data_IF_774720909448
#
_entry.id   IF_774720909448
#
_cell.length_a   1.000
_cell.length_b   1.000
_cell.length_c   1.000
_cell.angle_alpha   90.00
_cell.angle_beta   90.00
_cell.angle_gamma   90.00
#
_symmetry.space_group_name_H-M   'P 1'
#
loop_
_entity.id
_entity.type
_entity.pdbx_description
1 polymer ?
#
# COMPACT_ATOMS: atom_id res chain seq x y z
N UNK A 1 -5.63 25.42 3.13
CA UNK A 1 -6.29 24.36 2.29
C UNK A 1 -4.76 23.38 1.03
N UNK A 2 -3.95 22.61 1.64
CA UNK A 2 -2.62 22.28 0.99
C UNK A 2 -3.32 21.63 -0.66
N UNK A 3 -2.41 22.12 -1.57
CA UNK A 3 -3.01 21.95 -3.27
C UNK A 3 -2.28 20.28 -3.15
N UNK A 4 -3.10 19.33 -3.78
CA UNK A 4 -2.80 18.10 -3.88
C UNK A 4 -1.23 18.09 -4.25
N UNK A 5 -0.40 18.84 -4.95
CA UNK A 5 0.49 18.70 -5.39
C UNK A 5 1.44 18.50 -3.99
N UNK A 6 1.44 19.50 -3.33
CA UNK A 6 1.91 19.18 -1.67
C UNK A 6 1.88 18.05 -1.12
N UNK A 7 1.25 16.99 -1.04
CA UNK A 7 1.43 15.55 -0.72
C UNK A 7 2.03 14.66 -1.41
N UNK A 8 2.08 14.98 -2.68
CA UNK A 8 2.80 14.36 -3.53
C UNK A 8 4.35 14.44 -3.60
N UNK A 9 4.54 15.62 -3.43
CA UNK A 9 5.85 16.37 -3.55
C UNK A 9 6.80 16.02 -1.65
N UNK A 10 5.54 15.88 -0.73
CA UNK A 10 5.76 16.05 0.75
C UNK A 10 4.80 15.15 1.13
N UNK A 11 4.88 13.71 1.28
CA UNK A 11 4.04 12.52 1.50
C UNK A 11 3.96 12.43 2.91
N UNK A 12 4.92 13.09 3.55
CA UNK A 12 5.64 13.11 4.54
C UNK A 12 5.85 14.09 5.70
N UNK A 13 5.11 15.45 5.32
CA UNK A 13 5.07 16.48 6.11
C UNK A 13 3.94 15.93 7.16
N UNK A 14 4.42 16.35 8.18
CA UNK A 14 3.43 16.74 9.25
C UNK A 14 3.22 17.97 10.11
N UNK A 15 1.84 18.17 10.15
CA UNK A 15 1.44 19.69 10.87
C UNK A 15 1.40 19.36 12.52
N UNK A 16 1.94 20.08 13.22
CA UNK A 16 1.59 20.03 14.73
C UNK A 16 1.71 21.21 15.15
N UNK A 17 0.34 21.29 16.20
CA UNK A 17 0.65 22.98 17.29
C UNK A 17 1.59 22.65 17.86
N UNK A 18 1.85 23.74 18.75
CA UNK A 18 2.71 23.72 19.42
C UNK A 18 2.05 24.62 20.88
N UNK A 19 2.41 24.23 22.29
CA UNK A 19 1.48 24.53 23.24
C UNK A 19 1.72 26.36 23.00
N UNK A 20 0.84 27.12 23.76
CA UNK A 20 0.55 28.67 23.88
C UNK A 20 1.55 29.20 25.07
N UNK A 21 2.25 28.39 25.56
CA UNK A 21 3.29 28.90 27.01
C UNK A 21 3.30 30.21 26.86
N UNK A 22 4.07 30.45 25.83
CA UNK A 22 4.59 31.89 26.00
C UNK A 22 4.43 32.93 24.58
N UNK A 23 3.27 32.45 23.94
CA UNK A 23 2.39 33.45 22.93
C UNK A 23 1.25 33.45 22.74
N UNK A 24 0.46 34.47 22.29
CA UNK A 24 -1.15 34.38 22.50
C UNK A 24 -1.83 33.92 21.06
N UNK A 25 -0.69 33.30 20.31
CA UNK A 25 -0.94 32.21 19.59
C UNK A 25 -0.31 30.87 20.10
N UNK A 26 -1.05 29.76 19.09
CA UNK A 26 -0.51 28.64 19.01
C UNK A 26 0.41 28.35 18.10
N UNK A 27 1.98 28.45 17.60
CA UNK A 27 2.99 28.52 17.16
C UNK A 27 2.79 27.19 16.19
N UNK A 28 2.29 27.15 14.90
CA UNK A 28 2.29 25.57 14.01
C UNK A 28 3.44 25.28 13.33
N UNK A 29 4.21 24.15 13.29
CA UNK A 29 5.25 23.47 13.44
C UNK A 29 5.14 22.42 11.65
N UNK A 30 5.55 22.99 10.55
CA UNK A 30 5.50 21.77 10.19
C UNK A 30 6.97 20.77 9.91
N UNK A 31 6.66 20.20 10.32
CA UNK A 31 7.64 19.06 10.09
C UNK A 31 7.78 18.10 8.86
N UNK A 32 8.90 18.31 8.28
CA UNK A 32 8.99 17.79 6.80
C UNK A 32 10.71 16.81 7.41
N UNK A 33 10.01 15.11 7.94
CA UNK A 33 11.51 14.57 8.58
C UNK A 33 10.81 13.25 7.55
N UNK A 34 12.15 12.41 7.27
CA UNK A 34 12.43 11.05 7.47
C UNK A 34 12.38 10.22 8.57
N UNK A 35 11.35 9.86 9.37
CA UNK A 35 10.93 8.98 10.50
C UNK A 35 11.32 8.03 10.19
N UNK A 36 12.77 6.81 10.97
CA UNK A 36 13.05 5.77 10.46
C UNK A 36 12.49 4.91 11.82
N UNK A 37 10.89 4.09 11.14
CA UNK A 37 10.54 3.54 11.81
C UNK A 37 11.00 2.00 11.20
N UNK A 38 11.77 1.52 10.38
CA UNK A 38 12.75 0.79 10.80
C UNK A 38 12.51 -0.12 8.94
N UNK A 39 12.70 -1.30 8.86
CA UNK A 39 12.43 -1.97 7.65
C UNK A 39 10.77 -2.16 6.84
N UNK A 40 10.96 -1.60 5.60
CA UNK A 40 9.60 -1.64 5.34
C UNK A 40 9.10 -3.22 5.25
N UNK A 41 7.75 -3.34 5.79
CA UNK A 41 6.62 -4.62 5.79
C UNK A 41 6.88 -5.24 4.35
N UNK A 42 7.12 -6.50 4.31
CA UNK A 42 7.04 -7.31 3.09
C UNK A 42 5.97 -7.55 2.94
N UNK A 43 5.46 -7.19 1.50
CA UNK A 43 3.71 -7.63 0.91
C UNK A 43 3.78 -8.38 -0.15
N UNK A 44 3.38 -9.68 -0.60
CA UNK A 44 3.11 -9.92 -1.54
C UNK A 44 2.05 -9.44 -2.81
N UNK A 45 1.91 -9.37 -3.99
CA UNK A 45 0.89 -8.64 -4.55
C UNK A 45 0.41 -10.06 -5.70
N UNK A 46 -0.77 -10.11 -5.95
CA UNK A 46 -1.44 -11.20 -6.31
C UNK A 46 -0.89 -11.47 -8.02
N UNK A 47 -0.76 -10.14 -8.55
CA UNK A 47 0.14 -10.03 -10.37
C UNK A 47 1.10 -11.36 -9.97
N UNK A 48 2.11 -11.56 -8.92
CA UNK A 48 3.11 -12.12 -8.50
C UNK A 48 2.97 -13.74 -8.72
N UNK A 49 1.69 -13.59 -8.63
CA UNK A 49 1.25 -15.17 -9.03
C UNK A 49 1.41 -15.21 -10.09
N UNK A 50 1.04 -14.50 -11.48
CA UNK A 50 0.51 -14.26 -12.89
C UNK A 50 2.02 -14.53 -13.19
N UNK A 51 3.28 -14.63 -12.82
CA UNK A 51 4.35 -14.92 -13.42
C UNK A 51 4.77 -16.60 -13.35
N UNK A 52 5.54 -17.07 -14.44
CA UNK A 52 6.00 -18.06 -14.61
C UNK A 52 6.86 -18.93 -13.52
N UNK A 53 7.89 -17.94 -13.70
CA UNK A 53 8.76 -18.00 -12.35
C UNK A 53 8.89 -18.11 -10.83
N UNK A 54 7.07 -17.71 -10.45
CA UNK A 54 7.21 -17.14 -9.22
C UNK A 54 7.02 -18.65 -8.46
N UNK A 55 6.03 -19.75 -8.92
CA UNK A 55 5.80 -20.92 -8.19
C UNK A 55 7.26 -21.47 -8.18
N UNK A 56 8.14 -21.99 -9.22
CA UNK A 56 9.41 -22.53 -9.35
C UNK A 56 9.92 -21.91 -7.84
N UNK A 57 10.11 -20.67 -8.01
CA UNK A 57 10.88 -20.08 -6.64
C UNK A 57 10.38 -20.49 -5.24
N UNK A 58 9.09 -20.38 -5.11
CA UNK A 58 8.10 -20.45 -3.68
C UNK A 58 9.07 -22.06 -3.56
N UNK A 59 8.41 -23.03 -4.59
CA UNK A 59 8.47 -24.75 -4.28
C UNK A 59 10.15 -24.84 -4.04
N UNK A 60 11.01 -24.24 -4.59
CA UNK A 60 12.43 -24.36 -4.22
C UNK A 60 12.71 -23.72 -2.71
N UNK A 61 12.32 -22.82 -2.56
CA UNK A 61 12.81 -21.91 -1.42
C UNK A 61 11.62 -22.81 -0.12
N UNK A 62 11.07 -23.25 -0.11
CA UNK A 62 10.27 -24.00 0.50
C UNK A 62 10.99 -25.52 0.83
N UNK A 63 11.51 -25.87 -0.10
CA UNK A 63 12.25 -27.64 -0.07
C UNK A 63 13.79 -27.24 0.53
N UNK A 64 14.31 -25.84 0.04
CA UNK A 64 15.44 -25.87 0.84
C UNK A 64 15.57 -24.83 1.98
N UNK A 65 14.38 -24.84 2.81
CA UNK A 65 14.35 -24.25 4.14
C UNK A 65 14.68 -25.52 5.05
N UNK A 66 15.54 -24.31 5.93
CA UNK A 66 16.44 -25.74 6.88
C UNK A 66 15.55 -25.86 8.11
N UNK A 67 15.40 -27.52 8.29
CA UNK A 67 15.05 -28.04 9.13
C UNK A 67 15.31 -27.99 10.76
N UNK A 68 14.56 -27.97 11.78
CA UNK A 68 15.01 -27.60 13.23
C UNK A 68 14.61 -27.30 14.33
N UNK A 69 14.43 -27.53 15.43
CA UNK A 69 13.56 -26.81 16.12
C UNK A 69 12.25 -27.48 16.63
N UNK A 70 11.46 -26.28 16.94
CA UNK A 70 10.13 -26.61 17.41
C UNK A 70 9.17 -26.67 16.00
N UNK A 71 7.85 -27.09 16.34
CA UNK A 71 7.56 -27.08 14.99
C UNK A 71 7.29 -25.34 14.34
N UNK A 72 6.66 -24.70 15.73
CA UNK A 72 6.70 -23.45 15.65
C UNK A 72 7.89 -22.52 14.89
N UNK A 73 8.76 -23.04 15.01
CA UNK A 73 10.28 -22.65 14.85
C UNK A 73 10.60 -22.76 13.48
N UNK A 74 10.09 -24.36 12.80
CA UNK A 74 10.39 -24.63 11.69
C UNK A 74 9.31 -23.93 10.82
N UNK A 75 8.43 -23.94 11.19
CA UNK A 75 7.48 -22.91 10.00
C UNK A 75 7.93 -21.79 9.99
N UNK A 76 8.45 -21.18 10.79
CA UNK A 76 8.93 -19.72 11.45
C UNK A 76 9.93 -19.50 10.05
N UNK A 77 11.32 -20.52 10.13
CA UNK A 77 12.43 -21.06 9.50
C UNK A 77 11.82 -21.02 7.71
N UNK A 78 10.93 -21.98 7.30
CA UNK A 78 10.32 -21.77 6.05
C UNK A 78 9.98 -20.59 5.99
N UNK A 79 8.92 -20.13 6.27
CA UNK A 79 8.31 -18.83 6.15
C UNK A 79 9.41 -17.23 5.91
N UNK A 80 10.30 -17.53 6.65
CA UNK A 80 11.64 -16.76 6.57
C UNK A 80 12.36 -16.77 5.03
N UNK A 81 12.53 -18.28 4.81
CA UNK A 81 13.13 -18.19 3.80
C UNK A 81 12.29 -18.08 2.37
N UNK A 82 11.16 -18.34 2.17
CA UNK A 82 10.40 -18.37 1.25
C UNK A 82 10.52 -16.30 1.18
N UNK A 83 10.00 -16.13 2.13
CA UNK A 83 10.05 -14.48 2.32
C UNK A 83 11.53 -13.62 1.14
N UNK A 84 12.87 -14.17 1.69
CA UNK A 84 13.89 -14.22 1.02
C UNK A 84 14.25 -14.69 0.15
N UNK A 85 13.82 -15.53 -0.51
CA UNK A 85 14.07 -16.06 -1.80
C UNK A 85 12.84 -15.13 -3.11
N UNK A 86 11.54 -14.86 -2.38
CA UNK A 86 10.78 -14.17 -3.35
C UNK A 86 11.54 -12.56 -3.16
N UNK A 87 11.85 -12.06 -2.33
CA UNK A 87 12.62 -10.58 -2.33
C UNK A 87 13.88 -10.59 -3.43
N UNK A 88 14.23 -11.67 -3.36
CA UNK A 88 15.54 -11.87 -4.70
C UNK A 88 15.03 -11.92 -5.48
N UNK A 89 14.17 -12.84 -6.00
CA UNK A 89 13.18 -13.15 -7.34
C UNK A 89 12.70 -11.62 -8.02
N UNK A 90 11.94 -11.07 -6.58
CA UNK A 90 10.84 -9.56 -7.36
C UNK A 90 12.25 -8.75 -7.86
N UNK A 91 13.45 -8.26 -7.32
CA UNK A 91 14.20 -7.63 -7.47
C UNK A 91 15.11 -7.70 -9.14
N UNK A 92 15.61 -9.05 -9.23
CA UNK A 92 15.57 -9.77 -10.56
C UNK A 92 14.63 -9.23 -11.74
N UNK A 93 13.33 -9.78 -11.42
CA UNK A 93 12.06 -9.64 -12.35
C UNK A 93 11.86 -8.44 -12.57
N UNK A 94 11.50 -7.71 -11.54
CA UNK A 94 11.46 -5.68 -11.80
C UNK A 94 12.20 -4.75 -12.55
N UNK A 95 13.43 -5.59 -12.06
CA UNK A 95 14.57 -5.56 -13.62
C UNK A 95 14.41 -5.28 -14.94
N UNK A 96 14.23 -7.12 -14.92
CA UNK A 96 13.67 -7.67 -16.49
C UNK A 96 12.80 -6.60 -17.44
N UNK A 97 11.55 -6.32 -16.00
CA UNK A 97 10.50 -5.79 -17.04
C UNK A 97 10.59 -4.57 -17.23
N UNK A 98 11.33 -3.70 -16.34
CA UNK A 98 11.69 -2.69 -16.78
C UNK A 98 12.82 -1.82 -18.04
N UNK A 99 13.99 -3.00 -18.20
CA UNK A 99 13.87 -3.08 -19.50
C UNK A 99 13.04 -3.50 -20.70
N UNK A 100 12.37 -4.24 -19.94
CA UNK A 100 11.45 -4.59 -21.21
C UNK A 100 10.77 -3.84 -21.61
N UNK A 101 10.06 -3.02 -20.68
CA UNK A 101 9.22 -1.80 -20.53
C UNK A 101 9.92 -0.59 -21.67
N UNK A 102 11.61 -0.33 -21.06
CA UNK A 102 11.98 0.72 -22.14
C UNK A 102 12.00 0.51 -23.11
N UNK A 103 12.77 -1.12 -23.87
CA UNK A 103 13.03 -1.34 -25.07
C UNK A 103 11.57 -1.32 -26.14
N UNK A 104 10.30 -2.06 -25.66
CA UNK A 104 9.02 -1.71 -26.27
C UNK A 104 8.86 -0.24 -26.51
N UNK A 105 8.80 0.74 -25.45
CA UNK A 105 8.81 2.05 -25.76
C UNK A 105 9.78 2.79 -26.42
N UNK A 106 10.79 2.05 -26.35
CA UNK A 106 11.74 3.17 -27.47
C UNK A 106 11.40 2.31 -29.42
N UNK A 107 10.84 1.11 -29.10
CA UNK A 107 10.35 0.33 -30.70
C UNK A 107 8.91 0.87 -30.53
N UNK A 108 8.45 1.40 -30.11
CA UNK A 108 6.84 2.37 -30.40
C UNK A 108 7.43 3.24 -30.95
N UNK A 109 8.31 4.35 -30.06
CA UNK A 109 8.85 5.69 -30.63
C UNK A 109 9.67 5.66 -32.19
N UNK A 110 10.24 4.13 -32.11
CA UNK A 110 10.87 4.23 -33.88
C UNK A 110 9.89 4.10 -34.71
N UNK A 111 8.91 2.69 -34.42
CA UNK A 111 7.88 3.15 -35.70
C UNK A 111 6.65 4.58 -35.68
N UNK A 112 6.49 5.21 -34.62
CA UNK A 112 5.91 6.36 -34.58
C UNK A 112 6.26 7.50 -35.20
N UNK A 113 8.05 7.77 -35.34
CA UNK A 113 8.80 8.52 -35.85
C UNK A 113 9.04 7.91 -37.74
N UNK A 114 8.54 6.93 -38.14
CA UNK A 114 9.11 6.32 -39.09
C UNK A 114 6.96 6.57 -40.04
N UNK A 115 6.37 6.32 -38.96
CA UNK A 115 4.83 7.29 -39.67
C UNK A 115 4.60 8.65 -39.59
N UNK A 116 5.82 9.44 -38.76
CA UNK A 116 5.81 10.76 -39.29
C UNK A 116 6.34 11.17 -40.84
N UNK A 117 7.38 10.40 -41.50
CA UNK A 117 7.67 10.86 -42.09
C UNK A 117 7.25 10.00 -43.69
N UNK A 118 6.58 8.79 -43.52
CA UNK A 118 6.14 8.10 -44.81
C UNK A 118 4.70 7.38 -43.90
N UNK A 119 4.24 6.61 -44.78
CA UNK A 119 2.84 5.52 -44.61
C UNK A 119 3.68 4.08 -43.86
N UNK A 120 3.27 3.79 -42.99
CA UNK A 120 3.72 2.46 -42.26
C UNK A 120 3.52 1.24 -43.19
N UNK A 121 4.25 -0.01 -43.77
CA UNK A 121 4.16 -0.98 -44.33
C UNK A 121 3.62 -1.90 -43.08
N UNK A 122 2.74 -3.06 -43.71
CA UNK A 122 1.80 -3.53 -43.05
C UNK A 122 2.37 -4.24 -41.87
N UNK A 123 4.15 -5.15 -42.21
CA UNK A 123 4.59 -5.51 -41.12
C UNK A 123 5.03 -4.68 -39.93
N UNK A 124 5.09 -3.13 -40.20
CA UNK A 124 4.96 -2.64 -39.01
C UNK A 124 4.10 -2.06 -38.72
N UNK A 125 2.80 -1.90 -39.08
CA UNK A 125 1.47 -1.65 -38.74
C UNK A 125 1.19 -2.91 -37.58
N UNK A 126 1.48 -4.08 -38.34
CA UNK A 126 1.01 -5.16 -37.08
C UNK A 126 2.52 -5.76 -35.69
N UNK A 127 3.54 -5.17 -36.34
CA UNK A 127 4.62 -4.62 -34.97
C UNK A 127 3.85 -3.80 -34.12
N UNK A 128 3.28 -2.64 -34.82
CA UNK A 128 2.90 -1.77 -33.70
C UNK A 128 1.72 -2.23 -32.57
N UNK A 129 0.74 -2.64 -33.42
CA UNK A 129 -0.30 -3.48 -32.48
C UNK A 129 -0.01 -4.42 -31.32
N UNK A 130 1.56 -5.00 -32.04
CA UNK A 130 2.01 -6.16 -31.07
C UNK A 130 2.41 -5.29 -29.97
N UNK A 131 2.99 -4.50 -29.97
CA UNK A 131 3.65 -3.53 -28.97
C UNK A 131 2.95 -2.98 -28.09
N UNK A 132 1.79 -1.94 -28.29
CA UNK A 132 0.88 -1.47 -27.96
C UNK A 132 -0.36 -2.34 -27.37
N UNK A 133 -0.49 -3.79 -28.02
CA UNK A 133 -0.73 -4.74 -26.77
C UNK A 133 0.43 -5.27 -25.78
N UNK A 134 0.86 -5.46 -25.72
CA UNK A 134 2.33 -5.69 -24.75
C UNK A 134 2.33 -4.59 -23.80
N UNK A 135 2.31 -3.60 -24.13
CA UNK A 135 2.28 -2.45 -23.46
C UNK A 135 1.47 -2.32 -22.51
N UNK A 136 0.02 -2.73 -23.00
CA UNK A 136 -1.15 -2.47 -22.37
C UNK A 136 -1.17 -3.52 -21.11
N UNK A 137 -0.79 -4.79 -21.72
CA UNK A 137 -0.97 -5.65 -20.54
C UNK A 137 0.42 -5.22 -19.68
N UNK A 138 1.30 -4.37 -19.38
CA UNK A 138 2.24 -4.03 -18.40
C UNK A 138 1.54 -3.13 -17.97
N UNK A 139 0.87 -2.24 -18.24
CA UNK A 139 0.19 -1.16 -17.63
C UNK A 139 -1.24 -1.87 -16.63
N UNK A 140 -1.64 -2.99 -17.23
CA UNK A 140 -3.24 -3.42 -16.81
C UNK A 140 -2.22 -4.42 -15.50
N UNK A 141 -0.95 -4.89 -15.24
CA UNK A 141 -0.54 -5.36 -13.85
C UNK A 141 -0.39 -4.63 -13.06
N UNK A 142 0.33 -3.75 -13.70
CA UNK A 142 0.77 -2.64 -12.66
C UNK A 142 -0.52 -1.85 -11.92
N UNK A 143 -1.49 -1.51 -12.51
CA UNK A 143 -2.87 -0.78 -11.90
C UNK A 143 -3.28 -2.04 -10.94
N UNK A 144 -3.37 -3.48 -11.38
CA UNK A 144 -3.84 -3.99 -10.61
C UNK A 144 -3.21 -4.46 -9.16
N UNK A 145 -1.75 -3.80 -9.23
CA UNK A 145 -0.73 -4.10 -7.95
C UNK A 145 -1.21 -3.01 -7.37
N UNK A 146 -1.44 -1.63 -8.23
CA UNK A 146 -1.77 -0.34 -7.46
C UNK A 146 -3.56 -0.24 -6.86
N UNK A 147 -4.15 -0.94 -7.23
CA UNK A 147 -5.54 -0.94 -6.61
C UNK A 147 -5.49 -1.78 -5.59
N UNK A 148 -4.75 -2.81 -5.31
CA UNK A 148 -4.06 -3.86 -4.34
C UNK A 148 -3.83 -3.05 -3.25
N UNK A 149 -2.84 -1.85 -3.53
CA UNK A 149 -2.17 -1.20 -2.34
C UNK A 149 -3.09 -0.44 -1.61
N UNK A 150 -4.48 0.43 -2.50
CA UNK A 150 -5.04 1.04 -2.13
C UNK A 150 -6.23 0.43 -1.08
N UNK A 151 -6.07 -0.94 -1.50
CA UNK A 151 -7.02 -1.81 -1.08
C UNK A 151 -8.76 -1.69 -1.32
N UNK A 152 -8.93 -0.82 -2.77
CA UNK A 152 -10.40 -0.65 -3.07
C UNK A 152 -10.96 -1.55 -3.51
N UNK A 153 -12.12 -2.08 -2.92
CA UNK A 153 -13.15 -3.43 -3.78
C UNK A 153 -13.79 -2.78 -4.72
N UNK A 154 -14.42 -1.52 -4.84
CA UNK A 154 -15.32 -1.41 -5.74
C UNK A 154 -15.03 -0.62 -6.95
N UNK A 155 -15.52 -1.30 -8.74
CA UNK A 155 -15.68 -0.03 -9.43
C UNK A 155 -15.45 1.38 -9.34
N UNK A 156 -14.26 2.22 -9.48
CA UNK A 156 -14.49 3.67 -10.17
C UNK A 156 -13.81 3.19 -11.81
N UNK A 157 -14.20 2.25 -12.69
CA UNK A 157 -13.84 1.43 -13.35
C UNK A 157 -13.86 2.42 -14.59
N UNK A 158 -14.45 4.08 -14.59
CA UNK A 158 -14.23 5.47 -15.57
C UNK A 158 -13.65 5.77 -16.30
N UNK A 159 -12.02 5.59 -15.56
CA UNK A 159 -10.80 6.04 -16.23
C UNK A 159 -9.59 5.18 -15.40
N UNK A 160 -8.62 4.88 -16.46
CA UNK A 160 -7.45 3.96 -15.51
C UNK A 160 -6.72 5.43 -14.91
N UNK A 161 -7.00 5.96 -14.10
CA UNK A 161 -6.47 6.99 -13.27
C UNK A 161 -5.96 6.34 -12.24
N UNK A 162 -4.27 6.14 -12.49
CA UNK A 162 -3.38 5.72 -11.68
C UNK A 162 -3.62 6.89 -10.40
N UNK A 163 -3.34 8.86 -10.85
CA UNK A 163 -3.68 9.21 -9.72
C UNK A 163 -4.48 9.41 -8.58
N UNK A 164 -6.20 8.91 -8.94
CA UNK A 164 -6.91 8.64 -7.68
C UNK A 164 -6.09 7.63 -6.58
N UNK A 165 -5.70 6.01 -7.33
CA UNK A 165 -5.09 5.29 -6.25
C UNK A 165 -3.97 5.42 -5.41
N UNK A 166 -3.25 6.77 -6.52
CA UNK A 166 -2.17 7.14 -5.77
C UNK A 166 -2.40 7.66 -4.69
N UNK A 167 -3.32 8.83 -4.34
CA UNK A 167 -4.30 9.58 -3.67
C UNK A 167 -4.35 8.93 -2.56
N UNK A 168 -5.28 7.48 -2.98
CA UNK A 168 -5.85 6.79 -2.12
C UNK A 168 -5.02 6.81 -1.19
N UNK A 169 -3.61 5.48 -2.06
CA UNK A 169 -2.56 5.26 -0.73
C UNK A 169 -2.10 5.69 -0.06
N UNK A 170 -1.90 7.30 -0.13
CA UNK A 170 -0.84 8.38 0.25
C UNK A 170 -2.11 8.83 1.40
N UNK A 171 -3.57 9.09 1.47
CA UNK A 171 -4.23 9.43 2.39
C UNK A 171 -4.25 8.09 3.65
N UNK A 172 -4.02 7.01 2.83
CA UNK A 172 -4.25 5.65 3.94
C UNK A 172 -2.32 5.93 4.55
N UNK A 173 -1.64 6.10 3.88
CA UNK A 173 -0.32 6.34 4.45
C UNK A 173 -0.26 7.24 5.52
N UNK A 174 -0.58 8.46 5.23
CA UNK A 174 -0.94 10.02 6.07
C UNK A 174 -1.93 9.41 7.49
N UNK A 175 -2.80 8.91 7.33
CA UNK A 175 -3.97 8.52 8.16
C UNK A 175 -3.62 7.07 9.23
N UNK A 176 -2.69 6.27 8.62
CA UNK A 176 -2.04 5.19 9.56
C UNK A 176 -0.67 5.40 9.59
N UNK A 177 -0.21 6.35 9.77
CA UNK A 177 1.24 6.94 9.91
C UNK A 177 1.16 7.07 11.66
N UNK A 178 1.91 6.69 12.56
CA UNK A 178 2.21 6.91 13.69
C UNK A 178 2.90 7.91 14.28
N UNK A 179 2.66 9.45 14.32
CA UNK A 179 3.38 10.35 14.56
C UNK A 179 4.41 10.31 15.84
N UNK A 180 3.34 10.00 16.92
CA UNK A 180 3.46 9.74 18.38
C UNK A 180 2.73 9.16 19.41
N UNK A 181 3.33 8.46 20.29
CA UNK A 181 2.65 8.39 21.21
C UNK A 181 2.48 8.72 22.60
N UNK A 182 1.15 8.75 23.36
CA UNK A 182 1.26 9.39 24.50
C UNK A 182 1.94 7.96 26.03
N UNK A 183 3.00 8.26 26.14
CA UNK A 183 3.54 7.63 27.25
C UNK A 183 3.49 8.28 28.79
N UNK A 184 3.52 7.86 29.71
CA UNK A 184 3.15 7.95 30.50
C UNK A 184 2.22 9.57 31.25
N UNK A 185 2.15 10.23 30.38
CA UNK A 185 0.82 11.13 30.14
C UNK A 185 2.44 12.28 29.34
N UNK A 186 3.38 12.13 28.92
CA UNK A 186 4.21 12.64 28.13
C UNK A 186 4.31 12.53 26.51
N UNK A 187 4.11 13.01 25.63
CA UNK A 187 3.99 12.94 23.97
C UNK A 187 5.04 12.75 23.60
N UNK A 188 5.52 11.28 23.41
CA UNK A 188 7.09 10.73 22.43
C UNK A 188 6.39 10.86 21.02
N UNK A 189 7.67 11.24 20.74
CA UNK A 189 7.36 11.17 19.06
C UNK A 189 8.96 10.64 18.37
N UNK A 190 10.06 10.52 19.51
CA UNK A 190 11.00 9.35 19.19
C UNK A 190 10.79 7.57 18.69
N UNK A 191 11.10 7.45 17.28
CA UNK A 191 10.81 6.18 16.97
C UNK A 191 11.44 5.18 17.80
N UNK A 192 12.33 5.27 18.16
CA UNK A 192 13.49 4.08 19.24
C UNK A 192 11.95 3.98 20.99
N UNK A 193 11.96 5.01 20.94
CA UNK A 193 11.31 4.87 22.54
C UNK A 193 9.73 4.47 21.96
N UNK A 194 9.05 5.04 21.00
CA UNK A 194 7.76 4.40 20.27
C UNK A 194 7.64 2.71 20.20
N UNK A 195 8.87 2.06 19.72
CA UNK A 195 9.51 1.28 19.37
C UNK A 195 9.20 -0.24 20.35
N UNK A 196 9.81 0.53 21.82
CA UNK A 196 10.61 -0.05 22.68
C UNK A 196 9.18 -0.41 23.79
N UNK A 197 8.53 1.13 24.15
CA UNK A 197 7.30 0.78 24.33
C UNK A 197 6.23 -0.22 23.57
N UNK A 198 5.47 0.13 22.25
CA UNK A 198 5.19 -0.99 21.33
C UNK A 198 5.63 -2.63 21.78
N UNK A 199 7.06 -2.59 22.17
CA UNK A 199 7.32 -3.83 22.06
C UNK A 199 6.87 -4.89 23.66
N UNK A 200 7.17 -3.66 24.91
CA UNK A 200 6.94 -4.36 25.90
C UNK A 200 5.45 -4.61 26.23
N UNK A 201 4.50 -3.61 25.64
CA UNK A 201 3.12 -3.75 25.93
C UNK A 201 2.77 -4.68 24.86
N UNK A 202 3.40 -5.57 24.08
CA UNK A 202 2.95 -6.66 23.21
C UNK A 202 3.45 -7.92 23.66
N UNK A 203 4.81 -7.71 24.74
CA UNK A 203 5.18 -8.59 25.23
C UNK A 203 4.53 -9.61 26.96
N UNK A 204 4.17 -8.15 27.00
CA UNK A 204 3.06 -8.26 28.50
C UNK A 204 1.78 -8.98 28.15
N UNK A 205 1.19 -8.71 26.83
CA UNK A 205 0.13 -9.08 27.00
C UNK A 205 0.04 -10.42 25.89
N UNK A 206 1.22 -11.21 25.73
CA UNK A 206 1.64 -12.25 24.90
C UNK A 206 2.89 -13.02 25.36
N UNK A 207 2.82 -12.86 27.23
CA UNK A 207 3.46 -13.59 27.65
C UNK A 207 2.31 -14.56 28.63
N UNK A 208 2.52 -15.82 28.02
CA UNK A 208 1.17 -16.59 28.89
C UNK A 208 1.30 -17.17 30.39
N UNK A 209 0.83 -17.00 31.07
CA UNK A 209 0.20 -16.93 32.25
C UNK A 209 0.97 -18.28 33.16
N UNK A 210 0.78 -19.47 32.17
CA UNK A 210 1.05 -20.63 32.55
C UNK A 210 1.92 -21.21 31.91
N UNK A 211 3.04 -21.34 32.89
CA UNK A 211 4.85 -21.88 32.70
C UNK A 211 4.42 -23.58 32.44
N UNK A 212 3.61 -24.27 31.90
CA UNK A 212 3.29 -25.29 31.68
C UNK A 212 2.28 -25.64 31.16
N UNK A 213 2.54 -25.62 29.28
CA UNK A 213 1.45 -25.91 28.74
C UNK A 213 0.91 -27.60 28.56
N UNK A 214 -0.63 -27.25 29.11
CA UNK A 214 -1.13 -28.81 28.96
C UNK A 214 -0.85 -29.43 27.77
N UNK A 215 -0.14 -30.64 27.93
CA UNK A 215 -0.20 -31.92 26.72
C UNK A 215 -1.66 -32.22 26.56
N UNK A 216 -2.14 -31.84 25.00
CA UNK A 216 -2.87 -32.79 24.46
C UNK A 216 -3.20 -34.01 24.08
N UNK A 217 -2.62 -35.07 24.79
CA UNK A 217 -2.45 -36.21 24.69
C UNK A 217 -3.55 -36.97 24.26
N UNK A 218 -4.65 -36.64 24.38
CA UNK A 218 -6.02 -37.28 23.33
C UNK A 218 -5.73 -37.09 21.88
N UNK A 219 -4.87 -35.93 21.15
CA UNK A 219 -4.58 -36.00 19.82
C UNK A 219 -4.14 -36.86 19.11
N UNK A 220 -2.92 -37.49 19.66
CA UNK A 220 -2.25 -38.46 19.83
C UNK A 220 -2.90 -40.08 19.33
N UNK A 221 -3.57 -39.96 20.12
CA UNK A 221 -4.85 -41.36 20.47
C UNK A 221 -5.94 -41.00 19.49
N UNK A 222 -6.43 -39.93 19.39
CA UNK A 222 -7.40 -39.68 18.28
C UNK A 222 -7.02 -40.25 16.53
N UNK A 223 -5.81 -39.57 16.17
CA UNK A 223 -4.86 -39.44 15.31
C UNK A 223 -4.83 -40.93 15.12
N UNK A 224 -4.50 -42.17 15.97
CA UNK A 224 -4.14 -43.53 15.92
C UNK A 224 -5.44 -44.34 15.73
N UNK A 225 -6.64 -44.07 16.28
CA UNK A 225 -8.14 -44.73 16.42
C UNK A 225 -8.68 -44.03 15.25
N UNK A 226 -8.30 -43.41 14.40
CA UNK A 226 -9.04 -42.66 13.24
C UNK A 226 -7.81 -43.68 11.93
N UNK A 227 -6.62 -43.46 12.16
CA UNK A 227 -6.23 -44.29 11.37
C UNK A 227 -6.60 -45.80 10.99
N UNK A 228 -6.84 -45.76 12.09
CA UNK A 228 -7.30 -47.51 12.36
C UNK A 228 -8.72 -47.77 11.79
N UNK A 229 -9.45 -46.76 11.11
CA UNK A 229 -10.86 -47.32 11.23
C UNK A 229 -11.05 -46.73 9.46
N UNK A 230 -10.05 -46.60 8.91
CA UNK A 230 -9.75 -46.04 7.28
C UNK A 230 -10.74 -44.79 7.11
N UNK A 231 -11.05 -43.84 8.08
CA UNK A 231 -11.59 -42.67 8.17
C UNK A 231 -10.80 -41.50 8.25
N UNK A 232 -10.56 -40.51 6.86
CA UNK A 232 -9.43 -39.46 6.87
C UNK A 232 -10.23 -38.24 7.64
N UNK A 233 -9.15 -37.82 8.83
CA UNK A 233 -10.05 -36.63 9.05
C UNK A 233 -10.10 -35.50 8.05
N UNK A 234 -11.24 -34.65 7.99
CA UNK A 234 -11.32 -33.25 7.70
C UNK A 234 -11.28 -33.11 9.00
N UNK A 235 -10.09 -32.19 8.85
CA UNK A 235 -9.58 -30.94 10.59
C UNK A 235 -10.61 -30.39 10.76
N UNK A 236 -11.21 -29.70 9.78
CA UNK A 236 -11.78 -28.33 9.42
C UNK A 236 -13.69 -28.83 10.35
N UNK A 237 -13.75 -30.12 10.23
CA UNK A 237 -14.95 -30.34 11.00
C UNK A 237 -14.51 -30.73 12.53
N UNK A 238 -13.68 -31.33 12.99
CA UNK A 238 -13.53 -31.47 14.25
C UNK A 238 -12.83 -30.20 15.15
N UNK A 239 -12.26 -29.33 14.67
CA UNK A 239 -11.74 -27.97 14.92
C UNK A 239 -12.94 -26.94 15.12
N UNK A 240 -14.18 -27.31 14.63
CA UNK A 240 -15.52 -26.35 14.28
C UNK A 240 -15.91 -25.93 15.68
N UNK A 241 -15.25 -24.45 15.94
CA UNK A 241 -15.59 -23.88 17.17
C UNK A 241 -16.87 -23.39 17.60
N UNK A 242 -17.97 -23.88 17.27
CA UNK A 242 -19.47 -23.64 17.22
C UNK A 242 -19.21 -23.81 19.04
N UNK A 243 -18.42 -25.23 19.73
CA UNK A 243 -18.59 -25.01 20.96
C UNK A 243 -17.67 -24.38 22.15
N UNK A 244 -17.51 -23.65 21.40
CA UNK A 244 -16.51 -22.13 22.40
C UNK A 244 -16.74 -20.71 22.25
N UNK A 245 -18.21 -21.09 21.96
CA UNK A 245 -18.26 -19.31 22.26
C UNK A 245 -19.48 -19.68 23.17
N UNK A 246 -19.10 -19.70 24.12
CA UNK A 246 -19.55 -18.72 25.90
C UNK A 246 -18.88 -17.56 25.76
N UNK A 247 -19.41 -16.29 25.66
CA UNK A 247 -18.70 -15.20 26.02
C UNK A 247 -18.34 -14.92 27.45
N UNK A 248 -16.84 -14.58 27.14
CA UNK A 248 -16.04 -14.36 28.57
C UNK A 248 -16.55 -13.12 28.78
N UNK A 249 -17.38 -12.99 29.74
CA UNK A 249 -17.81 -11.50 30.27
C UNK A 249 -17.22 -11.03 30.98
N UNK A 250 -15.97 -10.34 30.26
CA UNK A 250 -14.59 -9.53 31.15
C UNK A 250 -15.70 -8.27 30.61
N UNK A 251 -16.48 -7.61 32.10
CA UNK A 251 -16.60 -6.23 31.41
C UNK A 251 -15.64 -5.21 31.22
N UNK A 252 -14.81 -5.17 30.15
CA UNK A 252 -13.57 -3.74 29.88
C UNK A 252 -14.06 -3.92 28.05
N UNK A 253 -14.86 -2.41 28.10
CA UNK A 253 -15.11 -2.07 27.10
C UNK A 253 -13.65 -1.91 26.04
N UNK A 254 -13.81 -1.80 24.65
CA UNK A 254 -12.65 -1.91 23.82
C UNK A 254 -11.97 -0.06 24.42
N UNK A 255 -11.15 0.31 24.95
CA UNK A 255 -10.23 1.11 24.89
C UNK A 255 -9.52 1.50 23.34
N UNK A 256 -10.33 2.32 23.19
CA UNK A 256 -9.84 2.85 21.41
C UNK A 256 -8.31 4.01 22.56
N UNK A 257 -7.13 3.50 22.25
CA UNK A 257 -6.28 4.38 22.30
C UNK A 257 -6.70 5.76 21.21
N UNK A 258 -7.12 7.03 21.75
CA UNK A 258 -7.04 8.33 20.85
C UNK A 258 -6.18 7.87 19.84
N UNK A 259 -5.82 7.44 18.98
CA UNK A 259 -5.11 7.59 17.94
C UNK A 259 -6.18 8.67 17.06
N UNK A 260 -5.35 10.33 17.28
CA UNK A 260 -5.70 11.29 16.84
C UNK A 260 -4.98 10.91 15.14
N UNK A 261 -6.19 10.14 14.47
CA UNK A 261 -5.84 9.96 12.98
C UNK A 261 -6.22 11.55 12.30
N UNK A 262 -5.45 12.21 11.60
CA UNK A 262 -5.67 13.40 11.04
C UNK A 262 -6.79 12.74 10.06
N UNK A 263 -8.34 13.52 10.06
CA UNK A 263 -8.56 13.15 9.53
C UNK A 263 -9.61 14.14 8.58
N UNK A 264 -8.71 14.21 7.46
CA UNK A 264 -9.01 14.69 6.20
C UNK A 264 -10.12 14.56 5.23
N UNK A 265 -11.45 15.27 5.15
CA UNK A 265 -12.31 15.07 4.78
C UNK A 265 -12.21 15.20 3.14
N UNK A 266 -12.17 13.91 2.06
CA UNK A 266 -12.63 14.23 1.08
C UNK A 266 -13.65 14.59 0.84
N UNK A 267 -13.57 15.67 0.33
CA UNK A 267 -15.17 16.30 -0.62
C UNK A 267 -15.30 16.54 -1.71
N UNK A 268 -16.19 15.25 -1.99
CA UNK A 268 -16.55 14.99 -2.99
C UNK A 268 -16.95 16.50 -3.80
N UNK A 269 -16.86 17.31 -4.40
CA UNK A 269 -17.46 18.37 -4.93
C UNK A 269 -18.02 18.02 -6.05
N UNK A 270 -19.44 18.08 -5.95
CA UNK A 270 -20.70 18.13 -6.85
C UNK A 270 -20.52 19.09 -7.79
N UNK A 271 -20.35 18.66 -9.14
CA UNK A 271 -20.55 19.68 -10.11
C UNK A 271 -21.50 20.48 -9.93
N UNK A 272 -21.37 22.68 -10.11
CA UNK A 272 -22.12 22.82 -10.13
C UNK A 272 -22.61 22.71 -12.10
N UNK A 273 -23.85 22.58 -12.66
CA UNK A 273 -24.42 22.55 -13.73
C UNK A 273 -24.12 24.06 -14.38
N UNK A 274 -23.72 24.06 -15.44
CA UNK A 274 -24.03 25.51 -16.52
C UNK A 274 -24.73 26.61 -16.15
N UNK A 275 -24.62 28.04 -16.30
CA UNK A 275 -25.00 29.34 -16.74
C UNK A 275 -24.14 30.02 -17.73
N UNK A 276 -24.64 29.66 -18.69
CA UNK A 276 -24.60 30.62 -20.23
C UNK A 276 -24.62 32.28 -19.67
N UNK A 277 -23.54 32.88 -19.63
CA UNK A 277 -23.12 34.11 -19.88
C UNK A 277 -23.06 34.81 -21.14
N UNK A 278 -24.76 35.64 -21.72
CA UNK A 278 -24.29 35.93 -22.74
C UNK A 278 -23.82 37.25 -23.26
N UNK A 279 -23.40 37.10 -24.54
CA UNK A 279 -22.47 38.32 -25.02
C UNK A 279 -23.51 39.14 -25.43
N UNK A 280 -23.16 40.27 -25.13
CA UNK A 280 -23.64 41.42 -25.38
C UNK A 280 -22.62 42.62 -26.18
N UNK A 281 -23.13 42.61 -27.09
CA UNK A 281 -22.50 43.60 -28.13
C UNK A 281 -22.50 44.96 -27.78
N UNK A 282 -21.58 45.93 -28.29
CA UNK A 282 -21.30 47.52 -28.49
C UNK A 282 -20.55 48.85 -27.59
N UNK A 283 -20.44 49.52 -28.02
CA UNK A 283 -19.52 50.07 -28.95
C UNK A 283 -18.92 50.77 -28.68
N UNK A 284 -17.54 50.92 -29.14
CA UNK A 284 -16.91 52.28 -29.82
C UNK A 284 -16.68 53.75 -29.09
N UNK A 285 -15.81 54.59 -28.76
CA UNK A 285 -15.57 55.68 -28.74
C UNK A 285 -13.82 56.46 -28.43
N UNK A 286 -13.61 56.72 -29.67
CA UNK A 286 -12.77 57.38 -29.67
C UNK A 286 -11.62 58.49 -29.01
N UNK A 287 -10.30 58.80 -28.56
CA UNK A 287 -9.58 59.31 -28.91
C UNK A 287 -7.76 59.65 -28.73
N UNK A 288 -7.17 59.69 -29.79
CA UNK A 288 -6.08 60.03 -29.42
C UNK A 288 -5.90 61.78 -29.94
N UNK A 289 -4.90 62.64 -29.79
CA UNK A 289 -3.00 62.21 -29.95
C UNK A 289 -2.83 63.60 -28.74
N UNK A 290 -1.01 63.20 -28.68
CA UNK A 290 0.22 64.12 -29.07
C UNK A 290 1.47 63.33 -28.79
N UNK A 291 2.26 63.19 -29.24
CA UNK A 291 3.09 63.94 -29.97
C UNK A 291 4.44 64.63 -28.68
N UNK A 292 5.51 64.12 -28.18
CA UNK A 292 7.17 64.77 -28.32
C UNK A 292 7.60 64.93 -27.06
N UNK A 293 8.73 64.56 -26.49
CA UNK A 293 9.85 65.08 -27.31
C UNK A 293 11.01 64.04 -26.62
N UNK A 294 12.55 64.21 -27.30
CA UNK A 294 13.73 63.49 -26.97
C UNK A 294 14.51 64.32 -26.20
N UNK A 295 15.63 63.98 -25.30
CA UNK A 295 17.00 63.59 -26.22
C UNK A 295 17.29 62.02 -25.43
#
# INVERSE_FOLDING_TARGET
>A
MFCRDFFELWPRAVVTDLSRLHSDHCPILLKVGVEDFGPKVFKCFNSWFLREDFERTVRLAYALAPRGGSVDRTIQLKLQNIKKAIKGWWVETKAKEEEEWKRLKENLECIERVAERRDLLDREREDRVMLLKRINELVKIKGRDLRQKAKVKWAVDRDENSSFFHGVVNARNLNNRIVGLKIEGQWVSNPKLIKDEVLLQFQERFTEPLTRRPKLWFISRLCHVLKLEGKEMNLLGALSLKSFTKPIDNGVKPYLYQIESASYPIRAEENPTIQECQIEDNPSADKEPNSTVVP
#
